data_IF_855142010142
#
_entry.id   IF_855142010142
#
_cell.length_a   1.000
_cell.length_b   1.000
_cell.length_c   1.000
_cell.angle_alpha   90.00
_cell.angle_beta   90.00
_cell.angle_gamma   90.00
#
_symmetry.space_group_name_H-M   'P 1'
#
loop_
_entity.id
_entity.type
_entity.pdbx_description
1 polymer ?
#
# COMPACT_ATOMS: atom_id res chain seq x y z
N UNK A 1 2.32 -4.39 3.12
CA UNK A 1 1.68 -3.19 4.00
C UNK A 1 1.27 -3.04 4.88
N UNK A 2 1.85 -2.24 5.61
CA UNK A 2 1.32 -2.07 7.16
C UNK A 2 0.64 -0.47 7.55
N UNK A 3 -0.66 -0.96 8.43
CA UNK A 3 -1.29 0.07 9.07
C UNK A 3 -0.49 1.13 9.25
N UNK A 4 -0.97 2.70 8.98
CA UNK A 4 -0.32 3.37 10.16
C UNK A 4 -1.76 4.68 10.34
N UNK A 5 -1.66 5.33 11.24
CA UNK A 5 -3.28 5.69 11.75
C UNK A 5 -2.89 7.16 10.87
N UNK A 6 -2.34 7.55 9.91
CA UNK A 6 -2.48 8.60 9.33
C UNK A 6 -2.55 8.72 7.89
N UNK A 7 -3.09 7.45 7.40
CA UNK A 7 -3.91 7.30 5.57
C UNK A 7 -5.42 7.63 5.29
N UNK A 8 -5.88 8.29 4.42
CA UNK A 8 -6.89 8.13 3.65
C UNK A 8 -7.14 7.07 3.08
N UNK A 9 -9.03 6.45 2.76
CA UNK A 9 -8.56 5.39 2.26
C UNK A 9 -8.03 5.47 0.00
N UNK A 10 -8.46 7.14 0.10
CA UNK A 10 -8.50 7.70 -1.10
C UNK A 10 -7.33 7.20 -1.32
N UNK A 11 -6.13 7.69 -0.37
CA UNK A 11 -4.57 7.78 -0.69
C UNK A 11 -4.26 6.29 -0.70
N UNK A 12 -4.62 5.16 -0.40
CA UNK A 12 -4.59 3.61 -0.54
C UNK A 12 -5.04 3.38 -1.54
N UNK A 13 -6.20 3.96 -1.99
CA UNK A 13 -6.64 3.20 -3.67
C UNK A 13 -6.09 4.01 -4.86
N UNK A 14 -5.67 5.22 -4.77
CA UNK A 14 -4.65 6.20 -5.55
C UNK A 14 -3.01 5.47 -5.77
N UNK A 15 -3.08 5.15 -4.96
CA UNK A 15 -0.94 4.36 -4.71
C UNK A 15 -1.70 2.75 -5.12
N UNK A 16 -2.32 2.21 -5.02
CA UNK A 16 -2.65 0.30 -5.53
C UNK A 16 -3.24 0.63 -6.96
N UNK A 17 -3.84 1.54 -7.19
CA UNK A 17 -4.19 1.91 -8.49
C UNK A 17 -3.03 2.40 -9.69
N UNK A 18 -2.00 3.40 -8.81
CA UNK A 18 -0.94 3.72 -9.55
C UNK A 18 0.37 3.29 -10.39
N UNK A 19 0.72 2.73 -8.86
CA UNK A 19 1.99 1.45 -8.75
C UNK A 19 1.14 -0.12 -9.01
N UNK A 20 0.67 -0.31 -8.25
CA UNK A 20 -0.01 -2.03 -8.94
C UNK A 20 -1.15 -2.33 -9.96
N UNK A 21 -1.63 -0.95 -10.48
CA UNK A 21 -2.52 -0.96 -11.82
C UNK A 21 -3.77 -1.64 -11.27
N UNK A 22 -4.31 -1.96 -10.41
CA UNK A 22 -5.51 -2.46 -9.34
C UNK A 22 -6.38 -1.52 -9.63
N UNK A 23 -8.07 -1.95 -9.81
CA UNK A 23 -8.88 -1.17 -10.58
C UNK A 23 -9.62 -0.63 -8.52
N UNK A 24 -10.24 0.32 -8.65
CA UNK A 24 -10.88 1.32 -7.39
C UNK A 24 -11.34 0.29 -6.77
N UNK A 25 -12.29 -0.77 -6.85
CA UNK A 25 -12.64 -1.99 -6.43
C UNK A 25 -11.70 -2.87 -5.33
N UNK A 26 -10.95 -2.84 -6.11
CA UNK A 26 -9.80 -3.86 -5.73
C UNK A 26 -8.73 -2.69 -4.66
N UNK A 27 -8.54 -2.04 -5.18
CA UNK A 27 -8.00 -0.98 -4.24
C UNK A 27 -8.53 -0.24 -2.60
N UNK A 28 -10.18 -0.57 -3.02
CA UNK A 28 -11.19 0.10 -1.55
C UNK A 28 -10.82 -1.21 -1.30
N UNK A 29 -10.84 -2.67 -1.62
CA UNK A 29 -10.59 -4.19 -0.58
C UNK A 29 -9.56 -3.76 0.21
N UNK A 30 -8.22 -3.28 -0.51
CA UNK A 30 -6.87 -3.12 0.23
C UNK A 30 -6.92 -2.46 1.45
N UNK A 31 -7.33 -1.09 1.13
CA UNK A 31 -7.91 -0.05 2.64
C UNK A 31 -8.42 -0.76 3.25
N UNK A 32 -9.52 -1.41 3.03
CA UNK A 32 -10.49 -2.17 4.50
C UNK A 32 -9.47 -2.90 5.27
N UNK A 33 -8.64 -4.11 4.59
CA UNK A 33 -8.04 -4.87 5.12
C UNK A 33 -6.81 -4.63 5.78
N UNK A 34 -6.47 -3.77 5.10
CA UNK A 34 -5.16 -2.88 6.21
C UNK A 34 -5.98 -2.21 7.32
N UNK A 35 -6.66 -1.35 7.13
CA UNK A 35 -7.23 -0.69 8.36
C UNK A 35 -8.04 -1.84 9.28
N UNK A 36 -8.77 -2.39 8.61
CA UNK A 36 -8.97 -4.08 10.19
C UNK A 36 -8.72 -5.02 10.29
N UNK A 37 -6.95 -4.94 9.98
CA UNK A 37 -6.33 -6.08 10.01
C UNK A 37 -4.44 -5.92 10.30
N UNK A 38 -4.75 -4.54 10.16
CA UNK A 38 -3.04 -3.77 10.20
C UNK A 38 -2.32 -4.23 9.25
N UNK A 39 -2.94 -5.05 8.73
CA UNK A 39 -1.61 -5.29 7.41
C UNK A 39 -2.50 -5.93 5.99
N UNK A 40 -2.37 -5.39 5.05
CA UNK A 40 -3.00 -6.37 3.71
C UNK A 40 -1.55 -6.50 2.64
N UNK A 41 -2.04 -7.91 2.08
CA UNK A 41 -0.95 -8.22 0.75
C UNK A 41 -1.43 -7.44 -0.28
N UNK A 42 -0.45 -6.64 -1.09
CA UNK A 42 -0.72 -5.55 -2.23
C UNK A 42 -0.55 -6.50 -3.37
N UNK A 43 0.14 -7.58 -3.45
CA UNK A 43 0.73 -8.09 -4.60
C UNK A 43 2.19 -10.12 -4.45
N UNK A 44 1.73 -10.70 -4.90
CA UNK A 44 2.87 -11.71 -5.01
C UNK A 44 3.35 -11.86 -6.20
N UNK A 45 4.38 -12.02 -5.95
CA UNK A 45 5.98 -12.04 -7.09
C UNK A 45 7.32 -12.73 -7.07
N UNK A 46 8.02 -12.23 -7.94
CA UNK A 46 9.33 -12.40 -7.70
C UNK A 46 9.64 -11.49 -7.00
N UNK A 47 10.64 -12.22 -5.84
CA UNK A 47 11.21 -11.37 -5.50
C UNK A 47 12.14 -9.43 -5.72
N UNK A 48 12.24 -9.87 -6.97
CA UNK A 48 13.09 -8.35 -7.71
C UNK A 48 11.93 -7.73 -8.08
N UNK A 49 10.54 -7.91 -8.62
CA UNK A 49 9.48 -7.33 -8.55
C UNK A 49 9.03 -6.25 -7.19
N UNK A 50 8.88 -7.36 -6.34
CA UNK A 50 8.44 -7.32 -5.00
C UNK A 50 9.46 -6.33 -4.44
N UNK A 51 10.72 -5.91 -4.30
CA UNK A 51 11.78 -4.92 -3.98
C UNK A 51 11.20 -3.73 -5.01
N UNK A 52 11.03 -3.85 -6.08
CA UNK A 52 11.01 -2.67 -6.92
C UNK A 52 9.35 -2.20 -6.12
N UNK A 53 8.47 -2.77 -5.72
CA UNK A 53 7.20 -2.59 -5.81
C UNK A 53 7.12 -1.78 -4.22
N UNK A 54 7.79 -2.69 -3.65
CA UNK A 54 8.57 -2.13 -1.63
C UNK A 54 9.07 -0.79 -2.15
N UNK A 55 9.70 -0.45 -2.59
CA UNK A 55 10.64 0.69 -2.76
C UNK A 55 9.63 1.65 -3.57
N UNK A 56 8.80 1.34 -4.28
CA UNK A 56 7.83 2.57 -4.95
C UNK A 56 6.82 2.75 -3.85
N UNK A 57 6.32 2.06 -2.84
CA UNK A 57 5.25 2.56 -1.86
C UNK A 57 6.10 3.53 -0.91
N UNK A 58 7.29 2.74 -0.22
CA UNK A 58 7.95 3.94 0.47
C UNK A 58 8.57 5.59 -0.16
N UNK A 59 8.68 5.43 -1.63
CA UNK A 59 8.83 6.59 -2.75
C UNK A 59 7.80 7.37 -2.91
N UNK A 60 6.11 6.84 -2.35
CA UNK A 60 5.04 7.14 -3.31
C UNK A 60 4.62 8.69 -2.79
N UNK A 61 4.98 9.23 -1.61
CA UNK A 61 5.17 10.47 -0.84
C UNK A 61 3.81 10.36 0.00
N UNK A 62 3.80 11.62 1.09
CA UNK A 62 2.89 11.96 1.74
C UNK A 62 1.49 11.93 1.32
N UNK A 63 0.30 11.70 2.31
CA UNK A 63 -0.83 12.02 1.82
C UNK A 63 -1.40 13.79 1.64
N UNK A 64 -1.37 14.24 0.48
CA UNK A 64 -1.57 15.83 0.63
C UNK A 64 -2.97 16.04 1.13
N UNK A 65 -3.51 15.12 1.75
CA UNK A 65 -4.96 15.41 1.68
C UNK A 65 -4.95 15.64 2.99
N UNK A 66 -4.13 15.20 3.53
CA UNK A 66 -3.40 14.88 5.15
C UNK A 66 -2.54 15.85 5.74
N UNK A 67 -2.97 17.41 6.63
CA UNK A 67 -1.58 18.33 6.80
C UNK A 67 -0.53 17.73 7.50
N UNK A 68 -1.27 16.18 8.47
CA UNK A 68 -0.06 15.83 9.48
C UNK A 68 0.73 14.66 9.07
N UNK A 69 0.39 14.08 7.91
CA UNK A 69 1.17 13.01 7.35
C UNK A 69 1.91 13.38 6.95
N UNK A 70 3.08 12.30 7.64
CA UNK A 70 4.55 12.84 7.04
C UNK A 70 5.42 11.95 6.17
N UNK A 71 4.92 11.29 5.67
CA UNK A 71 5.63 10.48 4.93
C UNK A 71 4.92 9.40 4.27
N UNK A 72 5.39 8.58 3.70
CA UNK A 72 4.45 7.08 3.02
C UNK A 72 4.14 6.19 3.51
N UNK A 73 3.02 5.23 3.72
CA UNK A 73 2.58 3.82 4.05
C UNK A 73 4.15 3.03 3.77
N UNK A 74 4.37 2.16 5.15
CA UNK A 74 5.02 1.42 5.03
C UNK A 74 5.00 -0.05 4.23
N UNK A 75 5.67 -0.46 3.59
CA UNK A 75 5.33 -2.08 3.50
C UNK A 75 7.13 -2.67 3.50
N UNK A 76 6.44 -4.18 3.37
CA UNK A 76 7.35 -5.04 3.73
C UNK A 76 7.60 -6.18 2.74
N UNK A 77 8.54 -7.10 2.64
CA UNK A 77 8.27 -8.63 1.83
C UNK A 77 8.26 -9.90 2.44
N UNK A 78 7.28 -10.97 2.23
CA UNK A 78 7.41 -11.92 3.34
C UNK A 78 7.23 -13.16 1.98
N UNK A 79 8.27 -14.28 1.94
CA UNK A 79 7.94 -14.98 1.10
C UNK A 79 6.32 -15.89 1.07
N UNK A 80 5.95 -15.92 -0.37
CA UNK A 80 5.02 -16.20 -0.07
C UNK A 80 4.43 -18.24 0.13
N UNK A 81 3.30 -17.90 0.47
CA UNK A 81 2.81 -19.53 1.39
C UNK A 81 2.69 -20.10 0.33
N UNK A 82 3.86 -21.23 0.54
CA UNK A 82 3.05 -22.67 -0.92
C UNK A 82 2.10 -23.07 -0.33
#
# INVERSE_FOLDING_TARGET
MWDDTDHSYDYVISMMKRLFRMPIEKGYQVAKEVDKSGRAICMTTTLELAELKRDQIHAFGKDERLDRCKGSMSATIEPARG
#
